data_IF_619612778062
#
_entry.id   IF_619612778062
#
_cell.length_a   1.000
_cell.length_b   1.000
_cell.length_c   1.000
_cell.angle_alpha   90.00
_cell.angle_beta   90.00
_cell.angle_gamma   90.00
#
_symmetry.space_group_name_H-M   'P 1'
#
loop_
_entity.id
_entity.type
_entity.pdbx_description
1 polymer ?
#
# COMPACT_ATOMS: atom_id res chain seq x y z
N UNK A 1 28.39 54.39 44.98
CA UNK A 1 27.86 55.38 44.35
C UNK A 1 28.19 56.59 43.35
N UNK A 2 28.19 56.58 42.34
CA UNK A 2 25.99 57.38 42.43
C UNK A 2 25.60 56.60 41.23
N UNK A 3 25.07 56.48 40.92
CA UNK A 3 23.16 57.29 40.39
C UNK A 3 23.11 57.67 39.43
N UNK A 4 21.87 57.18 38.39
CA UNK A 4 21.23 58.17 37.27
C UNK A 4 21.03 57.17 36.18
N UNK A 5 19.85 56.85 36.42
CA UNK A 5 17.98 57.49 36.15
C UNK A 5 18.06 58.04 34.59
N UNK A 6 16.92 57.57 33.87
CA UNK A 6 15.98 57.87 33.41
C UNK A 6 16.29 57.92 32.06
N UNK A 7 15.26 57.26 31.24
CA UNK A 7 14.50 58.14 30.81
C UNK A 7 14.02 57.37 29.54
N UNK A 8 12.29 57.34 29.44
CA UNK A 8 11.38 57.56 28.88
C UNK A 8 10.91 56.19 27.82
N UNK A 9 10.34 55.68 27.29
CA UNK A 9 9.08 55.57 26.54
C UNK A 9 9.18 56.56 25.63
N UNK A 10 9.37 55.95 24.00
CA UNK A 10 9.26 56.43 22.91
C UNK A 10 8.10 55.26 22.28
N UNK A 11 6.67 56.12 21.69
CA UNK A 11 5.74 54.83 21.45
C UNK A 11 6.36 55.26 19.81
N UNK A 12 6.61 54.40 18.92
CA UNK A 12 6.44 53.84 17.26
C UNK A 12 6.00 53.49 16.68
N UNK A 13 5.00 53.28 16.29
CA UNK A 13 4.08 52.70 15.77
C UNK A 13 4.70 51.74 14.33
N UNK A 14 4.72 50.68 14.61
CA UNK A 14 5.57 50.01 12.92
C UNK A 14 3.90 49.69 12.48
N UNK A 15 3.64 50.18 11.70
CA UNK A 15 2.91 50.12 10.48
C UNK A 15 3.52 48.42 9.79
N UNK A 16 2.66 47.81 9.43
CA UNK A 16 2.89 46.60 8.73
C UNK A 16 3.09 46.73 7.59
N UNK A 17 4.19 45.55 7.03
CA UNK A 17 4.32 45.56 5.69
C UNK A 17 4.22 43.81 6.11
N UNK A 18 2.81 43.47 5.16
CA UNK A 18 3.02 41.85 5.31
C UNK A 18 3.66 41.08 4.02
N UNK A 19 5.07 40.43 4.91
CA UNK A 19 5.28 39.81 3.79
C UNK A 19 5.27 38.55 3.74
N UNK A 20 4.81 37.95 2.79
CA UNK A 20 4.37 36.33 2.10
C UNK A 20 4.99 35.28 2.93
N UNK A 21 4.63 34.71 4.11
CA UNK A 21 5.13 33.53 3.86
C UNK A 21 3.92 32.27 3.34
N UNK A 22 4.41 31.95 2.28
CA UNK A 22 3.78 31.41 1.49
C UNK A 22 3.47 31.11 -0.19
N UNK A 23 4.91 30.55 -0.34
CA UNK A 23 5.56 29.95 -1.89
C UNK A 23 6.00 29.14 -1.47
N UNK A 24 6.14 27.83 -1.17
CA UNK A 24 7.05 26.43 -1.20
C UNK A 24 6.44 25.17 -1.13
N UNK A 25 4.62 25.09 -1.37
CA UNK A 25 4.62 23.53 -1.79
C UNK A 25 3.04 24.04 -2.93
N UNK A 26 3.43 24.70 -3.57
CA UNK A 26 2.46 24.79 -4.80
C UNK A 26 2.94 23.62 -5.69
N UNK A 27 2.42 21.98 -5.68
CA UNK A 27 2.42 21.10 -7.04
C UNK A 27 2.50 20.01 -6.41
N UNK A 28 1.10 19.51 -5.70
CA UNK A 28 0.72 18.44 -5.62
C UNK A 28 -1.01 19.06 -5.25
N UNK A 29 -1.98 17.91 -5.75
CA UNK A 29 -3.09 18.13 -5.63
C UNK A 29 -3.18 18.37 -4.45
N UNK A 30 -3.89 18.76 -3.61
CA UNK A 30 -4.19 19.15 -2.22
C UNK A 30 -5.31 17.67 -1.96
N UNK A 31 -4.34 16.53 -1.39
CA UNK A 31 -5.22 15.37 -1.03
C UNK A 31 -5.87 16.20 0.56
N UNK A 32 -7.22 16.14 -0.13
CA UNK A 32 -8.33 16.04 1.87
C UNK A 32 -7.90 15.10 2.44
N UNK A 33 -7.06 15.01 3.63
CA UNK A 33 -6.63 14.00 4.10
C UNK A 33 -8.11 13.65 5.27
N UNK A 34 -8.49 14.29 5.39
CA UNK A 34 -10.01 14.12 6.36
C UNK A 34 -10.83 13.14 5.32
N UNK A 35 -11.07 13.29 4.03
CA UNK A 35 -12.11 12.80 3.18
C UNK A 35 -11.44 11.39 2.97
N UNK A 36 -9.99 11.46 2.92
CA UNK A 36 -9.51 9.88 2.82
C UNK A 36 -9.72 9.11 3.82
N UNK A 37 -9.30 9.99 5.17
CA UNK A 37 -9.38 8.96 6.14
C UNK A 37 -11.03 8.42 6.69
N UNK A 38 -12.07 9.15 6.34
CA UNK A 38 -13.45 9.23 6.87
C UNK A 38 -13.68 8.43 5.43
N UNK A 39 -13.24 8.02 3.65
CA UNK A 39 -13.78 7.00 3.02
C UNK A 39 -12.97 5.42 3.32
N UNK A 40 -11.59 5.43 3.98
CA UNK A 40 -11.14 4.14 4.65
C UNK A 40 -12.02 3.57 6.32
N UNK A 41 -12.43 4.40 7.11
CA UNK A 41 -13.68 4.27 7.82
C UNK A 41 -14.78 3.74 7.65
N UNK A 42 -15.63 4.25 6.56
CA UNK A 42 -16.84 3.68 5.64
C UNK A 42 -16.28 2.43 4.67
N UNK A 43 -15.38 2.46 4.63
CA UNK A 43 -14.85 0.75 3.53
C UNK A 43 -14.47 -0.12 4.99
N UNK A 44 -14.19 -0.11 5.79
CA UNK A 44 -13.97 -0.82 6.76
C UNK A 44 -15.66 -0.93 7.89
N UNK A 45 -15.87 -0.01 7.84
CA UNK A 45 -17.28 -0.53 8.68
C UNK A 45 -18.53 -1.14 7.92
N UNK A 46 -18.66 -1.03 6.35
CA UNK A 46 -19.29 -1.50 5.27
C UNK A 46 -18.84 -2.91 5.07
N UNK A 47 -17.18 -3.34 4.93
CA UNK A 47 -16.88 -4.47 5.26
C UNK A 47 -17.30 -5.20 5.79
N UNK A 48 -17.30 -5.12 7.67
CA UNK A 48 -17.68 -5.72 8.93
C UNK A 48 -19.11 -5.30 9.00
N UNK A 49 -19.94 -5.07 8.00
CA UNK A 49 -21.54 -4.97 8.00
C UNK A 49 -22.03 -4.23 8.88
N UNK A 50 -21.79 -3.21 9.93
CA UNK A 50 -21.79 -2.45 10.94
C UNK A 50 -22.72 -1.01 9.98
N UNK A 51 -23.68 -1.01 10.22
CA UNK A 51 -24.44 0.19 10.41
C UNK A 51 -24.14 1.17 10.92
N UNK A 52 -24.51 3.02 10.42
CA UNK A 52 -23.54 3.99 11.62
C UNK A 52 -24.00 4.30 12.76
N UNK A 53 -25.23 4.01 13.30
CA UNK A 53 -25.52 3.78 14.26
C UNK A 53 -25.33 3.03 15.32
N UNK A 54 -24.49 1.86 15.07
CA UNK A 54 -23.80 0.63 15.90
C UNK A 54 -22.47 1.07 16.01
N UNK A 55 -22.11 1.95 15.03
CA UNK A 55 -20.14 2.63 15.70
C UNK A 55 -20.42 3.84 15.99
N UNK A 56 -21.67 4.53 15.70
CA UNK A 56 -21.81 5.85 16.90
C UNK A 56 -21.92 5.36 18.28
N UNK A 57 -22.77 4.23 18.55
CA UNK A 57 -22.96 3.92 19.66
C UNK A 57 -21.71 3.43 20.97
N UNK A 58 -21.13 2.56 19.56
CA UNK A 58 -19.94 2.03 20.24
C UNK A 58 -18.77 2.76 20.45
N UNK A 59 -18.57 4.19 20.02
CA UNK A 59 -17.53 5.47 20.67
C UNK A 59 -17.71 6.27 21.31
N UNK A 60 -19.25 6.30 21.60
CA UNK A 60 -20.22 7.37 21.91
C UNK A 60 -19.96 8.87 21.79
N UNK A 61 -20.53 8.14 20.11
CA UNK A 61 -20.72 9.62 19.64
C UNK A 61 -22.06 9.54 18.85
N UNK A 62 -22.54 10.70 17.78
CA UNK A 62 -23.86 11.00 17.61
C UNK A 62 -23.58 9.95 16.09
N UNK A 63 -24.72 9.37 15.42
CA UNK A 63 -24.99 8.80 14.45
C UNK A 63 -24.49 10.13 12.94
N UNK A 64 -24.75 11.25 13.09
CA UNK A 64 -24.85 12.33 12.38
C UNK A 64 -23.16 12.57 12.37
N UNK A 65 -22.12 12.83 13.37
CA UNK A 65 -20.75 12.81 13.50
C UNK A 65 -20.14 11.97 12.76
N UNK A 66 -20.25 10.61 13.13
CA UNK A 66 -19.72 9.46 12.32
C UNK A 66 -19.48 9.54 10.66
N UNK A 67 -21.17 9.91 10.32
CA UNK A 67 -21.82 10.17 8.66
C UNK A 67 -20.47 11.30 8.27
N UNK A 68 -20.44 12.80 9.09
CA UNK A 68 -19.81 13.75 8.74
C UNK A 68 -18.04 12.90 8.76
N UNK A 69 -17.62 12.39 9.52
CA UNK A 69 -16.37 11.44 9.23
C UNK A 69 -16.21 10.69 8.10
N UNK A 70 -17.24 9.74 7.76
CA UNK A 70 -16.92 9.54 6.80
C UNK A 70 -17.10 10.29 5.31
N UNK A 71 -17.49 11.48 5.56
CA UNK A 71 -17.53 12.47 4.51
C UNK A 71 -16.30 13.05 4.19
N UNK A 72 -15.64 12.95 5.44
CA UNK A 72 -14.50 14.07 5.61
C UNK A 72 -15.16 15.48 5.86
N UNK A 73 -16.00 16.19 6.43
CA UNK A 73 -16.34 16.98 6.61
C UNK A 73 -16.08 17.68 7.91
N UNK A 74 -15.99 16.50 8.90
CA UNK A 74 -15.55 16.70 10.31
C UNK A 74 -13.79 15.96 10.64
N UNK A 75 -12.77 16.81 11.05
CA UNK A 75 -11.76 16.16 11.44
C UNK A 75 -11.95 15.19 12.86
N UNK A 76 -11.06 13.90 12.48
CA UNK A 76 -11.27 13.07 13.68
C UNK A 76 -10.16 13.36 14.21
N UNK A 77 -10.46 13.65 15.68
CA UNK A 77 -9.52 13.58 16.76
C UNK A 77 -8.62 12.00 16.80
N UNK A 78 -7.48 11.83 17.89
CA UNK A 78 -6.48 10.83 17.51
C UNK A 78 -7.61 10.09 18.84
N UNK A 79 -8.31 10.31 19.67
CA UNK A 79 -8.71 9.28 20.19
C UNK A 79 -9.62 8.88 19.83
N UNK A 80 -10.68 9.23 19.34
CA UNK A 80 -11.93 9.42 17.88
C UNK A 80 -11.46 7.98 17.00
N UNK A 81 -10.01 8.32 16.81
CA UNK A 81 -9.60 7.13 15.58
C UNK A 81 -9.16 5.88 16.05
N UNK A 82 -8.86 5.84 16.94
CA UNK A 82 -8.34 4.87 18.14
C UNK A 82 -9.78 3.70 18.11
N UNK A 83 -10.53 4.60 18.91
CA UNK A 83 -12.03 3.66 18.87
C UNK A 83 -12.62 3.31 17.90
N UNK A 84 -12.16 4.10 16.63
CA UNK A 84 -12.74 3.59 15.48
C UNK A 84 -11.89 2.39 15.18
N UNK A 85 -10.48 2.49 14.87
CA UNK A 85 -9.67 1.62 14.79
C UNK A 85 -10.29 -0.09 15.62
N UNK A 86 -10.73 0.11 16.91
CA UNK A 86 -10.99 -0.78 17.88
C UNK A 86 -12.53 -1.29 17.50
N UNK A 87 -13.44 -0.26 17.02
CA UNK A 87 -14.76 -1.26 16.94
C UNK A 87 -14.58 -1.67 15.56
N UNK A 88 -14.04 -1.13 14.48
CA UNK A 88 -13.75 -1.76 13.29
C UNK A 88 -12.80 -2.89 13.10
N UNK A 89 -11.99 -3.38 14.01
CA UNK A 89 -11.58 -4.22 14.63
C UNK A 89 -10.28 -4.60 13.48
N UNK A 90 -9.41 -3.56 13.22
CA UNK A 90 -8.22 -3.24 12.75
C UNK A 90 -7.15 -2.45 13.35
N UNK A 91 -6.53 -2.21 12.48
CA UNK A 91 -5.13 -1.71 13.10
C UNK A 91 -5.13 0.24 12.62
N UNK A 92 -5.31 0.55 13.97
CA UNK A 92 -4.95 2.16 13.24
C UNK A 92 -4.76 2.68 11.97
N UNK A 93 -2.91 2.40 11.70
CA UNK A 93 -2.46 3.03 10.47
C UNK A 93 -3.35 2.35 9.34
N UNK A 94 -4.04 1.08 9.20
CA UNK A 94 -5.22 1.12 8.14
C UNK A 94 -6.22 2.27 7.77
N UNK A 95 -6.24 3.07 9.04
CA UNK A 95 -7.35 3.79 8.78
C UNK A 95 -6.26 5.16 8.82
N UNK A 96 -5.51 5.64 9.09
CA UNK A 96 -4.39 6.65 8.47
C UNK A 96 -3.85 6.63 7.07
N UNK A 97 -4.37 7.89 6.63
CA UNK A 97 -3.55 8.00 5.10
C UNK A 97 -2.60 8.44 5.32
N UNK A 98 -1.84 7.28 4.49
CA UNK A 98 -0.30 7.60 4.11
C UNK A 98 0.12 7.81 2.74
N UNK A 99 0.39 9.15 2.25
CA UNK A 99 0.37 9.63 1.07
C UNK A 99 1.30 8.58 0.24
N UNK A 100 1.21 7.54 -0.50
CA UNK A 100 2.29 6.42 -0.79
C UNK A 100 2.79 7.52 -2.00
N UNK A 101 3.50 8.30 -1.86
CA UNK A 101 4.81 8.58 -2.69
C UNK A 101 5.93 7.53 -2.67
N UNK A 102 5.91 7.09 -3.50
CA UNK A 102 7.01 5.74 -3.54
C UNK A 102 8.21 6.50 -3.99
N UNK A 103 9.10 6.39 -2.79
CA UNK A 103 10.77 7.35 -3.37
C UNK A 103 11.10 6.77 -4.58
N UNK A 104 11.55 7.76 -5.47
CA UNK A 104 12.50 7.21 -6.47
C UNK A 104 13.48 6.64 -6.02
N UNK A 105 13.39 5.33 -6.70
CA UNK A 105 14.91 4.71 -6.45
C UNK A 105 16.15 5.11 -7.08
N UNK A 106 17.14 5.48 -6.28
CA UNK A 106 18.47 5.20 -7.02
C UNK A 106 18.94 4.42 -7.72
N UNK A 107 19.28 4.51 -9.18
CA UNK A 107 19.67 3.60 -9.99
C UNK A 107 20.99 3.02 -9.29
N UNK A 108 21.24 1.63 -8.91
CA UNK A 108 22.16 1.43 -8.34
C UNK A 108 22.46 0.26 -8.61
N UNK A 109 23.78 0.12 -8.35
CA UNK A 109 24.51 -1.05 -9.29
C UNK A 109 24.57 -2.21 -8.30
N UNK A 110 23.35 -2.99 -8.66
CA UNK A 110 22.80 -4.31 -7.86
C UNK A 110 21.56 -4.43 -7.91
N UNK A 111 20.86 -3.30 -8.42
CA UNK A 111 19.06 -3.61 -8.36
C UNK A 111 19.21 -4.42 -9.75
N UNK A 112 18.17 -5.63 -10.09
CA UNK A 112 17.95 -5.92 -11.34
C UNK A 112 17.40 -5.08 -12.56
N UNK A 113 17.31 -4.91 -13.62
CA UNK A 113 17.31 -3.86 -14.52
C UNK A 113 15.21 -3.70 -14.73
N UNK A 114 14.94 -4.55 -14.44
CA UNK A 114 13.00 -4.57 -14.24
C UNK A 114 12.82 -3.70 -13.10
N UNK A 115 13.58 -3.99 -11.82
CA UNK A 115 13.31 -2.71 -10.67
C UNK A 115 13.76 -1.79 -10.59
N UNK A 116 14.66 -1.52 -11.59
CA UNK A 116 15.70 -0.45 -11.71
C UNK A 116 14.93 0.94 -11.96
N UNK A 117 14.74 1.86 -11.07
CA UNK A 117 13.58 3.06 -10.94
C UNK A 117 12.25 3.35 -10.47
N UNK A 118 12.00 1.71 -10.54
CA UNK A 118 10.58 1.37 -9.74
C UNK A 118 10.22 1.51 -8.90
N UNK A 119 9.45 2.68 -8.41
CA UNK A 119 9.13 2.42 -7.50
C UNK A 119 7.70 2.24 -7.34
N UNK A 120 6.89 1.78 -8.26
CA UNK A 120 5.85 0.85 -8.25
C UNK A 120 5.64 -0.05 -8.93
N UNK A 121 5.36 -1.19 -8.85
CA UNK A 121 4.79 -2.02 -9.84
C UNK A 121 3.69 -3.47 -9.77
N UNK A 122 3.47 -3.91 -10.56
CA UNK A 122 2.27 -4.95 -10.37
C UNK A 122 2.51 -6.52 -10.91
N UNK A 123 1.24 -6.94 -10.28
CA UNK A 123 1.45 -8.62 -10.26
C UNK A 123 -0.05 -8.83 -10.47
N UNK A 124 -0.35 -10.09 -11.23
CA UNK A 124 -1.42 -10.58 -11.76
C UNK A 124 -1.11 -12.38 -11.60
N UNK A 125 -2.35 -13.18 -10.77
CA UNK A 125 -2.30 -14.02 -10.23
C UNK A 125 -3.61 -14.55 -10.83
N UNK A 126 -3.88 -16.17 -11.40
CA UNK A 126 -4.80 -16.43 -12.25
C UNK A 126 -6.06 -17.48 -10.69
N UNK A 127 -6.92 -17.09 -10.19
CA UNK A 127 -7.02 -18.03 -9.28
C UNK A 127 -9.03 -18.93 -10.06
N UNK A 128 -8.20 -20.15 -9.79
CA UNK A 128 -9.01 -21.19 -10.86
C UNK A 128 -9.85 -21.72 -10.19
N UNK A 129 -10.29 -21.01 -8.92
CA UNK A 129 -11.98 -21.17 -8.02
C UNK A 129 -13.07 -20.49 -8.58
N UNK A 130 -12.77 -19.21 -8.99
CA UNK A 130 -13.27 -18.31 -9.14
C UNK A 130 -13.27 -17.92 -10.77
N UNK A 131 -12.36 -18.27 -11.52
CA UNK A 131 -12.05 -17.83 -12.76
C UNK A 131 -11.69 -16.57 -12.98
N UNK A 132 -10.90 -15.78 -11.91
CA UNK A 132 -10.80 -14.71 -12.08
C UNK A 132 -9.03 -13.96 -11.86
N UNK A 133 -8.80 -13.03 -12.32
CA UNK A 133 -7.23 -12.42 -12.98
C UNK A 133 -7.60 -11.69 -10.67
N UNK A 134 -6.52 -12.09 -10.35
CA UNK A 134 -6.31 -11.31 -8.72
C UNK A 134 -4.97 -10.34 -8.85
N UNK A 135 -5.64 -9.03 -9.25
CA UNK A 135 -4.68 -7.72 -9.18
C UNK A 135 -3.40 -7.93 -8.03
N UNK A 136 -2.58 -7.54 -8.26
CA UNK A 136 -1.70 -6.95 -7.50
C UNK A 136 -0.66 -5.53 -7.77
N UNK A 137 -0.72 -4.80 -6.38
CA UNK A 137 0.39 -3.29 -6.24
C UNK A 137 1.06 -3.47 -5.42
N UNK A 138 2.28 -3.47 -5.62
CA UNK A 138 3.34 -3.31 -4.79
C UNK A 138 3.61 -1.98 -4.94
N UNK A 139 4.13 -1.28 -3.85
CA UNK A 139 4.65 0.18 -3.19
C UNK A 139 5.75 0.17 -2.86
N UNK A 140 7.01 0.65 -3.34
CA UNK A 140 8.69 -0.05 -2.66
C UNK A 140 8.61 1.43 -2.20
N UNK A 141 9.27 1.67 -1.10
CA UNK A 141 9.54 2.79 -0.30
C UNK A 141 10.45 3.05 -0.02
N UNK A 142 11.28 3.32 1.11
CA UNK A 142 13.08 3.57 1.26
C UNK A 142 14.01 2.38 1.96
N UNK A 143 14.85 2.78 1.32
CA UNK A 143 15.81 1.38 1.73
C UNK A 143 16.17 1.66 3.18
N UNK A 144 16.19 0.36 3.48
CA UNK A 144 16.38 -0.05 4.94
C UNK A 144 17.60 -0.83 5.14
N UNK A 145 18.01 -1.16 4.19
CA UNK A 145 19.52 -1.76 4.16
C UNK A 145 20.12 -2.07 2.82
N UNK A 146 21.41 -2.30 2.52
CA UNK A 146 22.14 -2.47 1.14
C UNK A 146 21.09 -3.53 0.25
N UNK A 147 20.94 -2.75 -0.93
CA UNK A 147 19.53 -3.41 -1.80
C UNK A 147 18.42 -4.13 -1.23
N UNK A 148 17.56 -3.89 0.17
CA UNK A 148 17.03 -3.95 0.74
C UNK A 148 16.00 -2.73 0.88
N UNK A 149 14.38 -2.57 0.38
CA UNK A 149 13.29 -1.78 0.58
C UNK A 149 12.21 -1.99 1.26
N UNK A 150 11.90 -1.16 1.85
CA UNK A 150 10.46 -1.13 2.74
C UNK A 150 9.00 -1.47 1.05
N UNK A 151 8.30 -2.96 0.90
CA UNK A 151 7.27 -2.74 0.64
C UNK A 151 5.98 -2.95 0.95
N UNK A 152 5.01 -2.34 0.56
CA UNK A 152 3.59 -2.77 0.57
C UNK A 152 3.17 -3.42 -0.48
N UNK A 153 2.23 -4.37 -0.21
CA UNK A 153 1.23 -5.23 -1.40
C UNK A 153 -0.10 -5.13 -1.26
N UNK A 154 -0.50 -4.70 -2.06
CA UNK A 154 -2.01 -4.52 -2.36
C UNK A 154 -3.14 -5.73 -3.13
N UNK A 155 -3.96 -6.63 -2.43
CA UNK A 155 -4.36 -7.84 -3.66
C UNK A 155 -5.53 -7.92 -3.39
N UNK A 156 -6.26 -7.79 -4.43
CA UNK A 156 -7.85 -8.31 -5.00
C UNK A 156 -8.54 -6.71 -4.62
N UNK A 157 -8.35 -6.16 -5.33
CA UNK A 157 -8.76 -4.47 -5.49
C UNK A 157 -9.61 -3.97 -6.32
N UNK A 158 -11.21 -3.79 -6.63
CA UNK A 158 -11.78 -3.45 -7.78
C UNK A 158 -10.86 -1.87 -8.61
N UNK A 159 -10.41 -1.06 -8.52
CA UNK A 159 -10.22 -0.51 -9.54
C UNK A 159 -8.51 0.15 -8.71
N UNK A 160 -8.12 0.06 -10.03
CA UNK A 160 -6.39 0.89 -9.59
C UNK A 160 -6.41 2.13 -9.14
N UNK A 161 -7.28 2.98 -9.10
CA UNK A 161 -7.57 4.19 -8.70
C UNK A 161 -7.64 4.58 -7.36
N UNK A 162 -7.96 3.42 -6.71
CA UNK A 162 -8.02 3.28 -5.16
C UNK A 162 -7.90 1.56 -4.54
N UNK A 163 -6.86 1.14 -5.37
CA UNK A 163 -6.45 -0.16 -4.77
C UNK A 163 -5.99 -0.50 -3.67
N UNK A 164 -5.69 0.59 -2.66
CA UNK A 164 -5.78 0.65 -1.21
C UNK A 164 -7.16 0.11 0.02
N UNK A 165 -8.12 0.41 -1.47
CA UNK A 165 -9.20 -0.72 -0.90
C UNK A 165 -9.25 -1.70 -1.14
N UNK A 166 -8.38 -2.56 -0.97
CA UNK A 166 -8.23 -4.41 -1.44
C UNK A 166 -8.89 -5.51 -0.14
N UNK A 167 -9.01 -6.36 -1.10
CA UNK A 167 -9.38 -7.35 0.16
C UNK A 167 -8.36 -7.80 1.00
N UNK A 168 -6.99 -7.72 0.80
CA UNK A 168 -5.50 -8.28 1.85
C UNK A 168 -4.55 -7.22 1.26
N UNK A 169 -4.06 -6.92 2.43
CA UNK A 169 -2.38 -5.91 2.16
C UNK A 169 -1.49 -6.61 2.95
N UNK A 170 -0.40 -6.37 2.20
CA UNK A 170 0.56 -6.96 3.44
C UNK A 170 2.16 -6.25 3.26
N UNK A 171 2.89 -5.71 4.33
CA UNK A 171 3.78 -5.09 4.67
C UNK A 171 5.27 -6.03 4.37
N UNK A 172 6.33 -5.80 3.80
CA UNK A 172 7.11 -6.23 4.56
C UNK A 172 8.52 -5.84 3.63
N UNK A 173 9.29 -6.33 2.88
CA UNK A 173 10.74 -5.86 2.29
C UNK A 173 11.04 -7.01 0.97
N UNK A 174 11.59 -5.89 0.27
CA UNK A 174 12.29 -6.48 -0.99
C UNK A 174 13.82 -6.34 -1.54
N UNK A 175 14.10 -7.56 -1.30
CA UNK A 175 15.82 -7.64 -1.17
C UNK A 175 15.86 -7.82 -2.86
N UNK A 176 16.76 -7.25 -3.39
CA UNK A 176 17.56 -7.53 -4.20
C UNK A 176 18.96 -8.20 -4.30
N UNK A 177 19.15 -8.93 -5.11
CA UNK A 177 20.58 -9.48 -5.60
C UNK A 177 20.50 -9.74 -7.37
N UNK A 178 21.84 -9.94 -7.31
CA UNK A 178 21.93 -9.79 -9.16
C UNK A 178 21.53 -10.21 -10.32
N UNK A 179 20.60 -11.24 -9.84
CA UNK A 179 19.73 -12.49 -10.57
C UNK A 179 18.50 -12.75 -10.20
N UNK A 180 18.35 -12.37 -8.61
CA UNK A 180 17.23 -12.56 -7.79
C UNK A 180 16.98 -11.27 -6.90
N UNK A 181 15.54 -11.47 -7.11
CA UNK A 181 14.83 -10.65 -5.73
C UNK A 181 13.93 -11.43 -4.94
N UNK A 182 14.01 -11.34 -3.88
CA UNK A 182 13.03 -11.85 -3.31
C UNK A 182 12.45 -10.81 -2.60
N UNK A 183 10.73 -11.32 -2.27
CA UNK A 183 10.18 -10.52 -1.70
C UNK A 183 9.52 -10.98 -0.27
N UNK A 184 9.28 -10.63 0.90
CA UNK A 184 9.18 -11.36 2.09
C UNK A 184 8.42 -11.00 2.92
N UNK A 185 6.35 -10.79 3.22
CA UNK A 185 5.49 -10.29 3.38
C UNK A 185 5.25 -10.87 4.74
N UNK A 186 4.10 -9.86 5.23
CA UNK A 186 3.33 -9.84 6.28
C UNK A 186 2.02 -9.56 6.28
N UNK A 187 0.86 -9.90 6.30
CA UNK A 187 -0.43 -9.66 6.49
C UNK A 187 -0.75 -8.45 7.54
N UNK A 188 -1.58 -7.57 6.85
CA UNK A 188 -1.43 -6.57 8.21
C UNK A 188 -2.70 -6.54 9.11
N UNK A 189 -3.16 -7.17 8.89
CA UNK A 189 -4.60 -7.76 9.37
C UNK A 189 -4.42 -8.93 10.27
N UNK A 190 -3.55 -10.15 9.73
CA UNK A 190 -3.43 -11.02 10.34
C UNK A 190 -1.96 -12.04 10.57
N UNK A 191 -1.08 -10.89 11.30
CA UNK A 191 0.39 -11.79 11.53
C UNK A 191 0.67 -12.55 11.15
N UNK A 192 -0.25 -13.95 11.36
CA UNK A 192 -0.32 -15.25 11.14
C UNK A 192 0.36 -15.78 9.53
N UNK A 193 -0.67 -14.91 9.01
CA UNK A 193 -0.38 -14.94 7.59
C UNK A 193 1.16 -14.43 6.86
N UNK A 194 1.55 -14.91 6.47
CA UNK A 194 2.82 -14.18 5.37
C UNK A 194 2.91 -15.00 4.40
N UNK A 195 3.69 -14.70 3.55
CA UNK A 195 3.67 -14.52 1.93
C UNK A 195 5.59 -14.44 1.79
N UNK A 196 5.34 -15.09 0.33
CA UNK A 196 7.01 -14.60 -0.01
C UNK A 196 6.73 -14.32 -1.96
N UNK A 197 7.74 -14.09 -2.33
CA UNK A 197 8.06 -14.36 -3.95
C UNK A 197 9.35 -14.01 -3.77
N UNK A 198 9.58 -14.54 -5.32
CA UNK A 198 10.82 -14.74 -5.53
C UNK A 198 10.70 -14.77 -7.30
N UNK A 199 11.46 -13.87 -7.56
CA UNK A 199 11.45 -13.08 -9.01
C UNK A 199 13.18 -13.73 -9.64
N UNK A 200 13.22 -14.17 -10.69
CA UNK A 200 14.39 -14.41 -11.57
C UNK A 200 14.50 -12.98 -12.58
N UNK A 201 14.92 -12.11 -12.08
CA UNK A 201 15.35 -11.22 -12.58
C UNK A 201 16.69 -11.14 -13.62
N UNK A 202 16.16 -11.90 -15.03
CA UNK A 202 17.37 -12.29 -16.08
C UNK A 202 18.02 -10.37 -16.52
N UNK A 203 18.98 -10.63 -17.32
CA UNK A 203 19.43 -9.48 -18.24
C UNK A 203 19.23 -8.73 -18.72
N UNK A 204 17.71 -9.67 -19.56
CA UNK A 204 17.20 -8.64 -20.30
C UNK A 204 16.15 -8.36 -20.07
N UNK A 205 16.15 -7.05 -20.77
CA UNK A 205 15.36 -6.31 -20.49
C UNK A 205 13.79 -6.43 -20.96
N UNK A 206 12.98 -7.13 -19.89
CA UNK A 206 11.55 -7.39 -20.15
C UNK A 206 10.26 -6.63 -19.37
N UNK A 207 9.24 -6.09 -20.22
CA UNK A 207 8.44 -5.26 -18.91
C UNK A 207 7.62 -6.48 -18.13
N UNK A 208 8.03 -7.79 -18.50
CA UNK A 208 7.35 -8.77 -17.46
C UNK A 208 8.35 -9.66 -16.98
N UNK A 209 8.21 -10.31 -15.97
CA UNK A 209 8.79 -11.09 -14.95
C UNK A 209 7.88 -12.57 -14.73
N UNK A 210 8.09 -13.35 -14.61
CA UNK A 210 7.44 -14.42 -13.92
C UNK A 210 8.63 -14.86 -12.49
N UNK A 211 7.32 -14.91 -11.22
CA UNK A 211 7.96 -15.47 -10.07
C UNK A 211 6.51 -16.39 -9.79
N UNK A 212 7.70 -17.22 -8.44
CA UNK A 212 7.02 -17.77 -7.41
C UNK A 212 6.41 -17.55 -6.99
N UNK A 213 5.24 -17.17 -5.99
CA UNK A 213 4.77 -16.63 -4.90
C UNK A 213 4.23 -17.72 -4.21
N UNK A 214 4.44 -17.83 -2.74
CA UNK A 214 3.48 -18.75 -2.14
C UNK A 214 3.40 -17.97 -0.27
N UNK A 215 2.38 -18.82 -0.32
CA UNK A 215 1.43 -17.67 0.94
C UNK A 215 0.28 -18.96 1.90
N UNK A 216 -0.85 -18.39 2.13
CA UNK A 216 -1.67 -19.22 2.71
C UNK A 216 -3.08 -18.57 1.75
N UNK A 217 -3.57 -19.57 1.46
CA UNK A 217 -4.60 -19.24 0.67
C UNK A 217 -6.15 -18.57 2.30
N UNK A 218 -6.93 -18.13 1.91
CA UNK A 218 -8.09 -18.21 2.88
C UNK A 218 -8.92 -18.59 2.58
N UNK A 219 -9.19 -19.63 1.92
CA UNK A 219 -10.68 -20.10 1.42
C UNK A 219 -10.51 -21.21 0.21
N UNK A 220 -10.07 -22.50 1.12
CA UNK A 220 -9.70 -23.13 1.99
C UNK A 220 -8.70 -22.69 2.87
N UNK A 221 -8.23 -22.63 4.05
CA UNK A 221 -6.77 -22.00 4.69
C UNK A 221 -6.12 -23.24 4.39
N UNK A 222 -5.08 -23.27 3.55
CA UNK A 222 -4.30 -23.83 3.15
C UNK A 222 -2.75 -23.45 2.37
N UNK A 223 -1.56 -24.12 2.71
CA UNK A 223 -0.80 -23.20 1.97
C UNK A 223 -0.76 -23.53 0.67
N UNK A 224 0.28 -22.82 -0.14
CA UNK A 224 -0.28 -22.41 -1.41
C UNK A 224 0.98 -22.20 -2.26
N UNK A 225 1.49 -22.39 -3.48
CA UNK A 225 2.79 -22.22 -4.40
C UNK A 225 1.94 -21.56 -5.73
N UNK A 226 1.96 -20.75 -6.28
CA UNK A 226 1.20 -20.16 -7.16
C UNK A 226 2.93 -19.29 -7.96
N UNK A 227 2.42 -19.55 -9.70
CA UNK A 227 2.94 -18.38 -10.90
C UNK A 227 2.27 -17.38 -10.53
N UNK A 228 3.26 -15.94 -10.66
CA UNK A 228 3.09 -14.88 -10.64
C UNK A 228 3.46 -13.82 -11.34
N UNK A 229 2.83 -13.36 -12.31
CA UNK A 229 3.55 -12.52 -13.44
C UNK A 229 3.42 -11.07 -12.94
N UNK A 230 4.95 -10.49 -12.71
CA UNK A 230 4.99 -9.03 -12.67
C UNK A 230 5.69 -8.32 -13.66
N UNK A 231 5.17 -7.37 -13.46
CA UNK A 231 5.26 -6.32 -14.32
C UNK A 231 5.44 -4.25 -14.05
N UNK A 232 6.09 -4.07 -14.99
CA UNK A 232 6.45 -2.58 -14.44
C UNK A 232 5.36 -1.32 -14.58
N UNK A 233 4.62 -1.84 -15.55
CA UNK A 233 2.92 -1.04 -16.37
C UNK A 233 1.95 -2.13 -15.96
N UNK A 234 0.81 -1.01 -15.89
CA UNK A 234 -0.70 -2.07 -15.91
C UNK A 234 -0.88 -2.71 -17.07
N UNK A 235 -0.73 -4.12 -16.34
CA UNK A 235 -1.46 -4.87 -17.89
C UNK A 235 -2.73 -4.54 -17.99
N UNK A 236 -3.29 -4.92 -19.73
CA UNK A 236 -5.05 -5.01 -20.13
C UNK A 236 -5.04 -6.18 -19.80
N UNK A 237 -6.28 -6.37 -18.57
CA UNK A 237 -7.08 -7.77 -18.13
C UNK A 237 -7.79 -8.39 -19.52
N UNK A 238 -6.84 -9.04 -20.16
CA UNK A 238 -8.01 -9.75 -21.79
C UNK A 238 -7.92 -10.91 -21.45
N UNK A 239 -8.76 -12.18 -21.99
CA UNK A 239 -8.23 -12.86 -22.11
C UNK A 239 -7.19 -13.87 -22.46
N UNK A 240 -6.63 -13.19 -23.00
CA UNK A 240 -5.03 -14.00 -23.61
C UNK A 240 -4.07 -13.93 -21.95
N UNK A 241 -4.17 -12.43 -21.43
CA UNK A 241 -3.28 -12.53 -20.14
C UNK A 241 -4.34 -13.82 -18.98
N UNK A 242 -5.44 -14.18 -19.17
CA UNK A 242 -5.91 -15.03 -17.93
C UNK A 242 -5.24 -16.17 -18.40
N UNK A 243 -5.59 -16.41 -19.85
CA UNK A 243 -5.18 -17.73 -20.52
C UNK A 243 -3.39 -17.75 -20.15
N UNK A 244 -3.02 -16.85 -20.19
CA UNK A 244 -1.14 -17.08 -19.93
C UNK A 244 -1.01 -17.49 -18.31
N UNK A 245 -1.74 -16.54 -17.47
CA UNK A 245 -2.08 -16.88 -16.03
C UNK A 245 -2.10 -18.44 -15.51
N UNK A 246 -2.93 -18.98 -16.05
CA UNK A 246 -2.91 -20.47 -16.16
C UNK A 246 -2.21 -21.34 -15.74
N UNK A 247 -2.49 -22.34 -15.14
CA UNK A 247 -1.05 -23.27 -15.54
C UNK A 247 -0.78 -24.08 -16.48
N UNK A 248 0.07 -24.31 -17.18
CA UNK A 248 0.00 -24.89 -18.76
C UNK A 248 0.15 -25.82 -18.84
N UNK A 249 0.03 -26.76 -20.17
CA UNK A 249 0.73 -28.29 -20.30
C UNK A 249 2.22 -27.89 -20.03
N UNK A 250 3.05 -27.34 -20.24
CA UNK A 250 4.32 -27.09 -19.91
C UNK A 250 4.15 -27.04 -18.51
N UNK A 251 4.06 -25.96 -17.85
CA UNK A 251 4.16 -26.26 -16.27
C UNK A 251 3.50 -27.57 -15.67
N UNK A 252 2.60 -28.16 -15.99
CA UNK A 252 2.18 -29.51 -15.71
C UNK A 252 3.47 -30.43 -16.05
N UNK A 253 4.16 -30.43 -17.11
CA UNK A 253 5.11 -31.33 -18.11
C UNK A 253 6.38 -31.21 -16.67
N UNK A 254 6.59 -29.60 -16.30
CA UNK A 254 7.82 -29.50 -15.58
C UNK A 254 7.40 -30.13 -13.88
N UNK A 255 6.52 -29.87 -13.67
CA UNK A 255 6.40 -29.98 -12.60
C UNK A 255 6.09 -31.85 -12.10
N UNK A 256 5.53 -32.43 -13.22
CA UNK A 256 6.04 -33.74 -12.93
C UNK A 256 7.34 -34.56 -13.80
N UNK A 257 8.41 -34.05 -14.34
CA UNK A 257 9.47 -33.96 -14.39
C UNK A 257 10.50 -33.87 -12.88
N UNK A 258 10.38 -32.01 -12.42
CA UNK A 258 10.97 -32.18 -11.25
C UNK A 258 10.38 -32.33 -9.90
N UNK A 259 9.27 -32.92 -10.09
CA UNK A 259 8.37 -33.44 -9.27
C UNK A 259 8.28 -31.81 -7.85
N UNK A 260 8.79 -30.60 -8.07
CA UNK A 260 8.26 -29.55 -7.98
C UNK A 260 7.74 -28.02 -8.91
N UNK A 261 7.28 -27.27 -8.44
CA UNK A 261 6.41 -26.04 -9.42
C UNK A 261 8.05 -25.49 -9.46
N UNK A 262 7.99 -25.32 -11.08
CA UNK A 262 9.08 -24.17 -11.32
C UNK A 262 8.51 -23.23 -12.49
N UNK A 263 9.01 -22.18 -12.05
CA UNK A 263 8.46 -20.74 -12.97
C UNK A 263 10.09 -20.45 -13.65
N UNK A 264 9.46 -20.35 -14.88
CA UNK A 264 10.85 -19.96 -16.02
C UNK A 264 10.49 -19.09 -16.74
#
# INVERSE_FOLDING_TARGET
MPVGRDARCGSERCRGEGGGFGEGVRGLGQIDVNAEVGRRVRYFRKRRGLTLSEVAERICKSQSAVSKYERGEMAIDVATLYDLAAVLGVNVELLLYQPDRPAPMPASSGIPAFFDGCSRFYAHVFDGRDGQIIRCVFDVFEETGPHEYRVMMYMNFADYASYQECETSYRGVIRHHDALTNILLVNRENPIEQASAQILASYLDADTKWGLFNGLSSRPLMPIATKMLFSTTRLPETPELADKLKISKNDLRMLKLYNMLVVV
#
